data_IF_560333429961
#
_entry.id   IF_560333429961
#
_cell.length_a   1.000
_cell.length_b   1.000
_cell.length_c   1.000
_cell.angle_alpha   90.00
_cell.angle_beta   90.00
_cell.angle_gamma   90.00
#
_symmetry.space_group_name_H-M   'P 1'
#
loop_
_entity.id
_entity.type
_entity.pdbx_description
1 polymer ?
#
# COMPACT_ATOMS: atom_id res chain seq x y z
N UNK A 1 -36.52 16.95 22.83
CA UNK A 1 -35.16 16.99 22.59
C UNK A 1 -34.84 17.15 20.84
N UNK A 2 -34.72 17.85 20.29
CA UNK A 2 -34.21 17.88 18.82
C UNK A 2 -32.72 17.22 19.00
N UNK A 3 -32.57 16.01 18.78
CA UNK A 3 -31.50 15.51 17.96
C UNK A 3 -31.26 16.03 16.98
N UNK A 4 -30.66 16.52 16.56
CA UNK A 4 -29.92 17.85 16.05
C UNK A 4 -28.58 16.44 15.14
N UNK A 5 -29.07 15.82 14.25
CA UNK A 5 -28.39 14.85 13.11
C UNK A 5 -27.23 15.64 12.24
N UNK A 6 -26.11 16.09 12.93
CA UNK A 6 -25.40 16.22 11.51
C UNK A 6 -25.29 15.71 10.32
N UNK A 7 -25.20 16.04 9.22
CA UNK A 7 -25.42 15.39 7.90
C UNK A 7 -23.86 15.15 7.51
N UNK A 8 -23.61 13.85 7.32
CA UNK A 8 -22.54 13.02 7.43
C UNK A 8 -21.24 13.87 6.60
N UNK A 9 -21.76 14.45 5.65
CA UNK A 9 -21.06 15.47 5.17
C UNK A 9 -20.10 16.47 6.03
N UNK A 10 -21.15 17.42 6.46
CA UNK A 10 -20.68 17.82 7.36
C UNK A 10 -19.56 17.74 8.45
N UNK A 11 -19.90 16.33 9.07
CA UNK A 11 -18.92 15.93 10.20
C UNK A 11 -17.66 15.47 9.51
N UNK A 12 -17.89 14.96 7.48
CA UNK A 12 -16.48 14.68 7.19
C UNK A 12 -15.78 15.92 6.85
N UNK A 13 -16.38 17.19 6.79
CA UNK A 13 -15.58 18.64 6.48
C UNK A 13 -15.28 18.98 7.75
N UNK A 14 -15.41 18.77 9.06
CA UNK A 14 -14.96 19.28 10.30
C UNK A 14 -13.74 17.90 10.94
N UNK A 15 -13.91 17.17 10.06
CA UNK A 15 -12.79 15.92 10.16
C UNK A 15 -11.43 15.96 9.33
N UNK A 16 -11.83 16.72 8.04
CA UNK A 16 -10.54 16.79 6.91
C UNK A 16 -9.99 18.35 7.46
N UNK A 17 -10.60 19.16 7.80
CA UNK A 17 -9.95 20.85 8.39
C UNK A 17 -8.98 20.62 9.04
N UNK A 18 -8.43 19.73 9.83
CA UNK A 18 -7.42 19.31 10.37
C UNK A 18 -5.87 18.64 10.22
N UNK A 19 -6.62 17.52 8.86
CA UNK A 19 -5.85 16.49 8.11
C UNK A 19 -4.77 17.60 7.00
N UNK A 20 -3.24 17.46 7.17
CA UNK A 20 -2.69 18.12 6.43
C UNK A 20 -2.67 17.47 4.86
N UNK A 21 -2.32 18.02 3.85
CA UNK A 21 -2.25 16.49 2.48
C UNK A 21 -0.94 16.16 2.80
N UNK A 22 -0.06 16.30 3.61
CA UNK A 22 0.73 15.15 4.01
C UNK A 22 0.40 14.09 4.70
N UNK A 23 0.11 14.52 5.95
CA UNK A 23 -1.30 13.07 6.67
C UNK A 23 -1.39 12.13 5.95
N UNK A 24 -2.55 12.94 5.17
CA UNK A 24 -4.21 12.16 4.32
C UNK A 24 -2.91 11.02 2.87
N UNK A 25 -1.76 11.51 2.71
CA UNK A 25 -0.57 10.85 1.46
C UNK A 25 -0.32 9.76 2.49
N UNK A 26 0.82 10.12 3.67
CA UNK A 26 1.14 9.41 4.69
C UNK A 26 0.22 7.99 5.02
N UNK A 27 -1.33 8.74 5.18
CA UNK A 27 -1.89 7.03 5.83
C UNK A 27 -2.16 6.61 4.62
N UNK A 28 -2.63 6.54 3.10
CA UNK A 28 -2.79 6.34 1.92
C UNK A 28 -1.46 5.43 1.98
N UNK A 29 0.22 5.88 1.67
CA UNK A 29 0.74 4.84 1.91
C UNK A 29 1.10 3.40 2.87
N UNK A 30 0.58 3.78 4.12
CA UNK A 30 0.68 3.08 5.11
C UNK A 30 -0.42 2.09 4.96
N UNK A 31 -1.65 2.50 4.67
CA UNK A 31 -2.67 1.62 4.54
C UNK A 31 -2.73 0.46 3.29
N UNK A 32 -1.74 1.05 2.18
CA UNK A 32 -1.30 -0.16 1.17
C UNK A 32 -0.40 -0.68 1.39
N UNK A 33 0.15 -0.34 2.19
CA UNK A 33 1.96 -1.21 2.81
C UNK A 33 0.62 -2.49 3.80
N UNK A 34 -0.19 -1.59 4.28
CA UNK A 34 -0.78 -2.78 5.50
C UNK A 34 -1.39 -3.61 4.90
N UNK A 35 -2.40 -3.42 3.99
CA UNK A 35 -2.97 -4.57 2.98
C UNK A 35 -1.86 -5.52 2.32
N UNK A 36 -1.41 -5.35 1.73
CA UNK A 36 0.07 -5.84 1.09
C UNK A 36 0.52 -7.03 2.17
N UNK A 37 1.27 -6.31 3.07
CA UNK A 37 1.18 -7.63 4.26
C UNK A 37 0.32 -8.69 4.69
N UNK A 38 -0.77 -7.85 5.10
CA UNK A 38 -1.97 -9.33 5.39
C UNK A 38 -2.34 -9.86 4.04
N UNK A 39 -2.37 -9.65 3.40
CA UNK A 39 -2.35 -10.53 1.80
C UNK A 39 -1.34 -11.72 1.91
N UNK A 40 -0.29 -10.88 1.36
CA UNK A 40 0.70 -12.14 2.40
C UNK A 40 0.94 -13.70 3.02
N UNK A 41 0.18 -12.78 4.18
CA UNK A 41 -0.07 -13.40 5.14
C UNK A 41 -0.93 -14.62 4.95
N UNK A 42 -2.31 -13.79 4.22
CA UNK A 42 -4.03 -14.68 4.11
C UNK A 42 -3.33 -15.59 3.01
N UNK A 43 -2.91 -15.07 2.09
CA UNK A 43 -2.11 -16.25 0.83
C UNK A 43 -1.52 -17.29 1.40
N UNK A 44 -1.06 -17.45 2.42
CA UNK A 44 -0.08 -18.43 3.11
C UNK A 44 -0.98 -19.28 4.20
N UNK A 45 -2.33 -18.58 4.11
CA UNK A 45 -2.67 -19.57 5.51
C UNK A 45 -2.35 -19.12 6.80
N UNK A 46 -1.60 -18.34 6.98
CA UNK A 46 -0.63 -18.40 8.39
C UNK A 46 -1.72 -17.82 9.31
N UNK A 47 -1.79 -17.51 10.65
CA UNK A 47 -2.26 -16.48 11.67
C UNK A 47 -1.12 -15.09 11.76
N UNK A 48 -1.14 -14.58 12.66
CA UNK A 48 -0.32 -13.45 13.23
C UNK A 48 1.24 -14.13 13.55
N UNK A 49 1.02 -15.14 14.09
CA UNK A 49 1.87 -15.39 15.10
C UNK A 49 3.07 -16.27 14.04
N UNK A 50 2.44 -16.96 13.62
CA UNK A 50 3.04 -17.59 12.26
C UNK A 50 3.92 -17.20 11.50
N UNK A 51 3.20 -16.31 10.51
CA UNK A 51 3.72 -15.00 10.00
C UNK A 51 5.26 -14.49 10.84
N UNK A 52 4.70 -13.64 11.84
CA UNK A 52 5.69 -12.97 13.05
C UNK A 52 7.58 -14.12 13.15
N UNK A 53 6.53 -15.49 13.11
CA UNK A 53 7.98 -16.59 13.34
C UNK A 53 8.81 -16.49 12.20
N UNK A 54 7.96 -16.72 11.00
CA UNK A 54 8.64 -16.23 9.44
C UNK A 54 9.27 -15.45 8.84
N UNK A 55 8.78 -14.17 9.20
CA UNK A 55 9.52 -12.78 9.01
C UNK A 55 10.36 -12.66 10.19
N UNK A 56 10.59 -13.45 11.43
CA UNK A 56 11.48 -12.81 12.79
C UNK A 56 11.58 -11.60 13.47
N UNK A 57 9.93 -11.68 13.38
CA UNK A 57 9.55 -10.12 14.22
C UNK A 57 8.36 -11.05 15.36
N UNK A 58 8.42 -10.24 16.52
CA UNK A 58 7.63 -10.15 17.29
C UNK A 58 5.68 -10.51 16.71
N UNK A 59 4.62 -11.08 17.50
CA UNK A 59 3.07 -11.13 16.56
C UNK A 59 2.78 -9.46 16.74
N UNK A 60 3.12 -8.66 18.24
CA UNK A 60 2.42 -7.26 18.20
C UNK A 60 2.88 -6.26 16.93
N UNK A 61 4.10 -6.35 16.44
CA UNK A 61 4.45 -6.28 15.05
C UNK A 61 4.12 -6.33 13.81
N UNK A 62 3.65 -7.85 14.00
CA UNK A 62 2.74 -8.03 12.81
C UNK A 62 1.44 -7.12 12.77
N UNK A 63 0.99 -7.23 14.22
CA UNK A 63 -0.53 -6.36 14.64
C UNK A 63 -0.23 -5.42 14.35
N UNK A 64 0.57 -4.13 14.62
CA UNK A 64 0.58 -3.14 14.02
C UNK A 64 0.73 -2.77 13.01
N UNK A 65 1.28 -3.50 11.81
CA UNK A 65 1.74 -3.39 10.52
C UNK A 65 0.74 -3.35 9.81
N UNK A 66 -0.43 -4.67 10.14
CA UNK A 66 -1.73 -4.65 9.79
C UNK A 66 -2.78 -3.90 10.10
N UNK A 67 -2.40 -3.29 11.17
CA UNK A 67 -3.66 -1.88 11.51
C UNK A 67 -3.08 -0.39 10.87
N UNK A 68 -2.09 -0.61 10.52
CA UNK A 68 -1.40 0.93 9.68
C UNK A 68 -0.80 1.16 10.81
N UNK A 69 -0.71 1.45 12.27
CA UNK A 69 0.24 1.95 13.19
C UNK A 69 1.19 1.83 13.49
N UNK A 70 1.97 2.12 12.31
CA UNK A 70 3.25 1.69 12.33
C UNK A 70 4.30 2.83 11.43
N UNK A 71 5.72 3.40 11.65
CA UNK A 71 5.96 3.87 10.79
C UNK A 71 7.26 3.07 10.39
N UNK A 72 7.29 2.72 8.95
CA UNK A 72 8.17 1.54 8.04
C UNK A 72 9.25 2.87 7.86
N UNK A 73 10.48 2.08 8.11
CA UNK A 73 11.57 2.55 7.39
C UNK A 73 12.16 1.96 6.24
N UNK A 74 12.66 1.89 5.38
CA UNK A 74 12.80 1.73 3.97
C UNK A 74 13.42 0.89 4.25
N UNK A 75 14.45 0.70 4.71
CA UNK A 75 15.16 -0.51 5.38
C UNK A 75 13.92 -1.93 5.55
N UNK A 76 13.56 -1.65 6.68
CA UNK A 76 12.12 -2.08 7.01
C UNK A 76 11.46 -2.81 6.35
N UNK A 77 10.43 -2.07 5.21
CA UNK A 77 10.27 -2.59 4.37
C UNK A 77 10.52 -3.53 3.27
N UNK A 78 11.93 -3.13 2.76
CA UNK A 78 12.91 -3.84 2.02
C UNK A 78 13.45 -5.54 1.97
N UNK A 79 13.11 -5.54 3.48
CA UNK A 79 13.87 -6.50 4.52
C UNK A 79 12.03 -7.59 4.74
N UNK A 80 11.34 -7.09 4.96
CA UNK A 80 10.10 -7.67 4.92
C UNK A 80 9.41 -8.52 3.45
N UNK A 81 9.60 -7.41 2.34
CA UNK A 81 9.29 -7.70 1.06
C UNK A 81 9.93 -8.89 0.64
N UNK A 82 11.70 -8.67 0.63
CA UNK A 82 12.42 -9.69 0.46
C UNK A 82 12.01 -11.08 1.25
N UNK A 83 11.86 -10.43 2.34
CA UNK A 83 11.33 -12.38 2.68
C UNK A 83 10.07 -13.05 2.30
N UNK A 84 9.56 -11.93 1.99
CA UNK A 84 7.89 -12.59 1.65
C UNK A 84 8.49 -13.14 -0.25
N UNK A 85 9.29 -12.71 -0.65
CA UNK A 85 9.54 -12.99 -1.79
C UNK A 85 9.18 -12.00 -3.21
N UNK A 86 8.75 -10.96 -2.44
CA UNK A 86 8.27 -9.45 -3.35
C UNK A 86 9.39 -8.68 -3.80
N UNK A 87 9.62 -7.94 -4.76
CA UNK A 87 9.97 -6.62 -5.10
C UNK A 87 9.66 -5.76 -4.63
N UNK A 88 10.30 -4.77 -3.66
CA UNK A 88 9.22 -3.22 -4.14
C UNK A 88 10.29 -2.14 -4.48
N UNK A 89 9.05 -1.69 -5.12
CA UNK A 89 9.39 -0.45 -6.05
C UNK A 89 8.55 0.56 -5.45
N UNK A 90 9.86 1.98 -5.56
CA UNK A 90 8.96 3.19 -5.27
C UNK A 90 9.08 3.96 -6.36
N UNK A 91 7.96 4.41 -6.91
CA UNK A 91 7.50 5.41 -8.51
C UNK A 91 7.05 6.63 -7.52
N UNK A 92 7.94 7.96 -8.18
CA UNK A 92 7.66 8.93 -7.91
C UNK A 92 7.04 9.57 -9.50
N UNK A 93 5.57 9.66 -9.18
CA UNK A 93 4.69 10.14 -10.21
C UNK A 93 4.23 12.00 -10.09
N UNK A 94 4.07 12.46 -11.12
CA UNK A 94 4.45 14.41 -10.76
C UNK A 94 2.63 14.43 -10.15
N UNK A 95 2.37 15.12 -9.18
CA UNK A 95 0.82 15.18 -8.85
C UNK A 95 -0.02 15.40 -10.01
N UNK A 96 -0.89 14.81 -10.20
CA UNK A 96 -1.74 15.34 -11.36
C UNK A 96 -3.14 16.43 -10.97
N UNK A 97 -2.68 17.31 -12.01
CA UNK A 97 -2.91 19.04 -11.57
C UNK A 97 -4.76 18.48 -11.45
N UNK A 98 -4.97 17.65 -11.59
CA UNK A 98 -6.68 16.97 -11.99
C UNK A 98 -7.73 16.56 -11.03
N UNK A 99 -7.76 17.47 -9.79
CA UNK A 99 -9.17 17.39 -9.00
C UNK A 99 -9.99 17.60 -9.81
N UNK A 100 -10.34 17.88 -10.95
CA UNK A 100 -11.38 18.61 -11.64
C UNK A 100 -12.47 17.75 -12.31
N UNK A 101 -11.42 16.57 -12.52
CA UNK A 101 -12.13 15.08 -13.53
C UNK A 101 -12.96 14.17 -12.32
N UNK A 102 -12.70 14.05 -11.03
CA UNK A 102 -13.29 12.53 -10.45
C UNK A 102 -15.00 13.25 -9.79
N UNK A 103 -15.14 14.69 -10.18
CA UNK A 103 -16.49 14.27 -10.05
C UNK A 103 -17.55 14.06 -11.12
N UNK A 104 -17.06 13.46 -12.69
CA UNK A 104 -17.98 13.74 -13.85
C UNK A 104 -17.67 11.85 -14.05
N UNK A 105 -17.95 11.14 -12.91
CA UNK A 105 -18.09 9.65 -13.29
C UNK A 105 -17.51 9.05 -14.09
N UNK A 106 -16.61 9.07 -15.11
CA UNK A 106 -15.69 8.53 -16.18
C UNK A 106 -14.94 8.05 -15.69
N UNK A 107 -14.85 6.54 -14.70
CA UNK A 107 -14.12 5.45 -14.21
C UNK A 107 -13.85 4.53 -15.83
N UNK A 108 -12.37 5.05 -15.76
CA UNK A 108 -11.78 4.20 -16.96
C UNK A 108 -12.05 2.77 -16.68
N UNK A 109 -12.42 2.21 -17.50
CA UNK A 109 -13.24 0.84 -17.96
C UNK A 109 -11.83 -0.09 -17.07
N UNK A 110 -11.93 -1.47 -16.47
CA UNK A 110 -11.35 -2.39 -16.09
C UNK A 110 -9.76 -2.90 -17.06
N UNK A 111 -10.44 -3.09 -18.02
CA UNK A 111 -9.29 -3.28 -19.59
C UNK A 111 -8.47 -2.34 -19.61
N UNK A 112 -8.54 -0.78 -19.01
CA UNK A 112 -7.70 0.24 -19.36
C UNK A 112 -6.25 -0.06 -18.34
N UNK A 113 -6.29 -0.63 -17.50
CA UNK A 113 -4.97 -1.46 -16.11
C UNK A 113 -4.47 -2.71 -16.82
N UNK A 114 -4.96 -2.94 -18.23
CA UNK A 114 -4.05 -4.29 -18.93
C UNK A 114 -3.10 -3.58 -19.93
N UNK A 115 -2.65 -2.46 -20.06
CA UNK A 115 -2.05 -1.64 -20.91
C UNK A 115 -0.66 -1.40 -20.64
N UNK A 116 0.54 -2.27 -20.43
CA UNK A 116 1.48 -2.40 -20.46
C UNK A 116 2.20 -2.77 -18.78
N UNK A 117 1.96 -4.06 -18.36
CA UNK A 117 3.22 -4.63 -18.28
C UNK A 117 4.50 -4.36 -18.61
N UNK A 118 5.47 -3.76 -18.35
CA UNK A 118 7.10 -3.89 -19.14
C UNK A 118 7.12 -5.19 -19.66
N UNK A 119 7.09 -5.18 -20.64
CA UNK A 119 7.52 -6.94 -20.70
C UNK A 119 8.72 -7.28 -19.87
N UNK A 120 8.63 -8.56 -19.76
CA UNK A 120 9.79 -8.88 -18.79
C UNK A 120 11.29 -8.96 -19.70
N UNK A 121 12.33 -8.09 -18.93
CA UNK A 121 13.67 -7.87 -19.39
C UNK A 121 13.95 -9.34 -19.77
N UNK A 122 14.15 -9.58 -20.65
CA UNK A 122 15.01 -11.00 -20.71
C UNK A 122 16.03 -10.77 -20.38
N UNK A 123 16.07 -11.98 -19.27
CA UNK A 123 17.19 -12.13 -18.69
C UNK A 123 18.24 -12.39 -20.21
N UNK A 124 19.62 -11.90 -20.58
CA UNK A 124 19.95 -11.97 -21.08
C UNK A 124 21.01 -13.09 -20.44
N UNK A 125 21.47 -14.51 -20.92
CA UNK A 125 21.94 -15.53 -20.98
C UNK A 125 23.56 -14.77 -20.58
N UNK A 126 24.02 -14.94 -19.70
CA UNK A 126 25.61 -14.28 -19.42
C UNK A 126 25.92 -15.48 -19.77
N UNK A 127 26.65 -15.87 -21.33
CA UNK A 127 27.90 -16.93 -21.63
C UNK A 127 28.17 -16.54 -20.78
N UNK A 128 29.02 -17.71 -19.28
CA UNK A 128 29.75 -17.62 -18.97
C UNK A 128 30.90 -18.89 -20.02
N UNK A 129 31.83 -17.72 -20.66
CA UNK A 129 33.15 -18.24 -21.52
C UNK A 129 33.94 -18.73 -20.48
N UNK A 130 33.60 -19.76 -20.16
CA UNK A 130 34.68 -20.54 -19.47
C UNK A 130 36.43 -20.74 -19.87
N UNK A 131 37.25 -19.97 -20.33
CA UNK A 131 38.43 -20.26 -20.77
C UNK A 131 39.32 -21.33 -19.62
#
# INVERSE_FOLDING_TARGET
MKTSTRPIGELLEVLCEDLSLPDIKKADVLSTIAVEISKARIDRNMNQKEFANLIGVSQGMVSRWENGNCNFTIETLVDIFCKLGKDLYLCFEKPVSTISNVITGNFPSASAWNTKRPSAVKADKIEEEAV
#
